data_IF_188960214937
#
_entry.id   IF_188960214937
#
_cell.length_a   1.000
_cell.length_b   1.000
_cell.length_c   1.000
_cell.angle_alpha   90.00
_cell.angle_beta   90.00
_cell.angle_gamma   90.00
#
_symmetry.space_group_name_H-M   'P 1'
#
loop_
_entity.id
_entity.type
_entity.pdbx_description
1 polymer ?
#
# COMPACT_ATOMS: atom_id res chain seq x y z
N UNK A 1 31.82 -24.64 13.83
CA UNK A 1 31.10 -23.45 14.35
C UNK A 1 30.08 -23.04 13.12
N UNK A 2 30.30 -22.89 11.83
CA UNK A 2 29.26 -22.55 10.21
C UNK A 2 28.14 -23.02 10.57
N UNK A 3 28.24 -24.61 10.72
CA UNK A 3 27.10 -25.13 10.86
C UNK A 3 26.36 -24.71 12.16
N UNK A 4 26.55 -25.05 13.50
CA UNK A 4 25.45 -24.96 14.27
C UNK A 4 25.14 -22.85 13.97
N UNK A 5 25.76 -21.83 13.56
CA UNK A 5 24.89 -21.28 13.55
C UNK A 5 23.80 -20.43 12.67
N UNK A 6 24.15 -21.70 11.66
CA UNK A 6 23.00 -21.80 10.31
C UNK A 6 21.57 -22.55 10.72
N UNK A 7 21.86 -23.50 11.77
CA UNK A 7 20.85 -23.95 12.24
C UNK A 7 20.01 -23.23 13.66
N UNK A 8 20.84 -22.36 14.14
CA UNK A 8 20.31 -21.71 14.81
C UNK A 8 19.54 -20.33 14.06
N UNK A 9 20.04 -20.14 13.09
CA UNK A 9 19.20 -19.00 11.99
C UNK A 9 18.05 -19.69 11.47
N UNK A 10 18.20 -20.38 11.23
CA UNK A 10 17.19 -21.28 10.84
C UNK A 10 16.20 -21.54 11.76
N UNK A 11 16.26 -22.07 13.27
CA UNK A 11 15.45 -22.05 13.94
C UNK A 11 14.20 -20.51 14.35
N UNK A 12 15.58 -19.55 14.40
CA UNK A 12 15.17 -18.07 14.72
C UNK A 12 14.51 -17.73 13.51
N UNK A 13 14.79 -18.23 12.44
CA UNK A 13 13.30 -17.35 11.00
C UNK A 13 12.33 -18.63 11.09
N UNK A 14 12.61 -19.91 10.84
CA UNK A 14 10.61 -20.83 11.49
C UNK A 14 10.69 -20.09 12.55
N UNK A 15 10.61 -20.11 13.92
CA UNK A 15 10.20 -19.36 15.05
C UNK A 15 9.28 -18.23 14.77
N UNK A 16 10.35 -17.05 14.36
CA UNK A 16 9.53 -15.87 13.92
C UNK A 16 8.41 -15.94 12.71
N UNK A 17 8.34 -16.61 11.93
CA UNK A 17 7.83 -17.10 10.69
C UNK A 17 6.40 -17.46 11.12
N UNK A 18 6.37 -18.55 12.10
CA UNK A 18 5.29 -19.37 12.50
C UNK A 18 4.55 -17.96 13.26
N UNK A 19 5.26 -17.48 13.83
CA UNK A 19 4.80 -16.21 14.78
C UNK A 19 3.98 -15.34 14.34
N UNK A 20 4.75 -14.73 13.17
CA UNK A 20 3.79 -13.59 11.58
C UNK A 20 2.66 -14.72 11.48
N UNK A 21 3.06 -16.01 10.93
CA UNK A 21 1.87 -16.80 9.80
C UNK A 21 0.48 -16.92 11.34
N UNK A 22 0.72 -17.63 12.41
CA UNK A 22 0.00 -17.13 13.33
C UNK A 22 -1.41 -15.80 13.42
N UNK A 23 -0.23 -14.78 13.71
CA UNK A 23 -1.23 -13.67 14.31
C UNK A 23 -2.00 -12.95 13.25
N UNK A 24 -1.27 -12.95 11.71
CA UNK A 24 -1.99 -13.04 10.62
C UNK A 24 -3.04 -13.69 9.99
N UNK A 25 -3.16 -14.84 10.57
CA UNK A 25 -3.96 -15.87 10.65
C UNK A 25 -4.99 -15.68 10.98
N UNK A 26 -4.96 -15.41 12.20
CA UNK A 26 -6.13 -14.63 13.24
C UNK A 26 -6.77 -13.94 12.55
N UNK A 27 -6.17 -12.63 12.32
CA UNK A 27 -6.59 -11.49 11.89
C UNK A 27 -7.03 -11.52 10.35
N UNK A 28 -6.78 -12.37 9.55
CA UNK A 28 -7.54 -12.58 8.74
C UNK A 28 -9.07 -13.72 8.53
N UNK A 29 -8.72 -14.45 9.41
CA UNK A 29 -9.63 -15.33 10.00
C UNK A 29 -10.87 -14.38 10.40
N UNK A 30 -10.97 -13.37 11.21
CA UNK A 30 -11.75 -12.49 11.77
C UNK A 30 -12.43 -11.78 10.82
N UNK A 31 -11.44 -11.60 9.86
CA UNK A 31 -12.55 -10.58 8.66
C UNK A 31 -12.88 -11.43 7.71
N UNK A 32 -12.45 -12.72 7.98
CA UNK A 32 -13.37 -13.43 6.63
C UNK A 32 -14.74 -14.17 7.54
N UNK A 33 -14.85 -14.53 8.89
CA UNK A 33 -15.81 -14.58 9.62
C UNK A 33 -16.73 -13.65 9.67
N UNK A 34 -16.25 -12.53 9.48
CA UNK A 34 -17.06 -11.14 9.86
C UNK A 34 -18.51 -10.86 8.36
N UNK A 35 -19.57 -11.26 8.47
CA UNK A 35 -20.41 -11.06 7.35
C UNK A 35 -20.17 -12.06 6.40
N UNK A 36 -19.94 -13.15 6.54
CA UNK A 36 -19.29 -14.58 5.48
C UNK A 36 -20.47 -14.53 4.81
N UNK A 37 -21.80 -14.51 4.72
CA UNK A 37 -23.18 -14.51 3.88
C UNK A 37 -23.32 -13.17 2.67
N UNK A 38 -22.97 -11.98 3.12
CA UNK A 38 -22.53 -10.95 2.19
C UNK A 38 -21.63 -11.10 1.47
N UNK A 39 -19.91 -11.23 1.99
CA UNK A 39 -18.90 -11.95 1.23
C UNK A 39 -18.98 -13.24 0.15
N UNK A 40 -19.66 -14.07 0.51
CA UNK A 40 -19.83 -15.06 -0.49
C UNK A 40 -21.07 -15.09 -1.30
N UNK A 41 -21.50 -14.15 -0.89
CA UNK A 41 -23.29 -13.97 -2.29
C UNK A 41 -22.47 -13.54 -3.67
N UNK A 42 -22.55 -14.25 -4.82
CA UNK A 42 -21.98 -14.35 -5.84
C UNK A 42 -23.31 -13.36 -6.70
N UNK A 43 -24.26 -13.19 -5.95
CA UNK A 43 -25.00 -12.06 -6.79
C UNK A 43 -25.33 -10.79 -6.47
N UNK A 44 -24.47 -10.09 -5.17
CA UNK A 44 -24.27 -9.29 -4.36
C UNK A 44 -23.66 -8.19 -5.17
N UNK A 45 -24.10 -6.59 -4.97
CA UNK A 45 -23.33 -5.37 -5.59
C UNK A 45 -22.06 -5.98 -4.74
N UNK A 46 -20.71 -6.31 -5.24
CA UNK A 46 -19.44 -5.98 -4.20
C UNK A 46 -19.02 -4.74 -3.89
N UNK A 47 -19.27 -3.69 -4.31
CA UNK A 47 -18.92 -2.06 -3.99
C UNK A 47 -19.77 -2.12 -2.75
N UNK A 48 -21.59 -2.49 -3.08
CA UNK A 48 -21.80 -2.01 -1.51
C UNK A 48 -21.59 -3.09 -0.99
N UNK A 49 -21.53 -4.09 -0.29
CA UNK A 49 -21.08 -4.86 0.91
C UNK A 49 -19.87 -4.26 0.92
N UNK A 50 -18.61 -3.77 0.62
CA UNK A 50 -17.53 -3.15 0.98
C UNK A 50 -18.10 -2.16 1.63
N UNK A 51 -18.38 -0.95 0.57
CA UNK A 51 -19.33 0.23 1.57
C UNK A 51 -20.67 0.36 2.86
N UNK A 52 -20.65 -0.91 3.11
CA UNK A 52 -21.85 -0.92 3.87
C UNK A 52 -21.23 -1.57 4.98
N UNK A 53 -20.01 -2.70 4.76
CA UNK A 53 -20.13 -3.64 6.18
C UNK A 53 -18.29 -2.91 6.63
N UNK A 54 -17.79 -2.72 5.51
CA UNK A 54 -16.13 -1.78 5.44
C UNK A 54 -16.06 -0.67 5.13
N UNK A 55 -16.30 -0.09 6.66
CA UNK A 55 -16.42 1.46 6.46
C UNK A 55 -14.81 1.96 6.64
N UNK A 56 -13.50 1.45 6.19
CA UNK A 56 -12.41 2.17 6.58
C UNK A 56 -11.94 3.17 5.35
N UNK A 57 -11.84 4.59 6.04
CA UNK A 57 -11.10 5.85 4.80
C UNK A 57 -9.61 5.29 4.56
N UNK A 58 -9.39 5.58 3.46
CA UNK A 58 -7.81 5.22 2.81
C UNK A 58 -7.45 4.07 2.72
N UNK A 59 -8.15 3.00 2.12
CA UNK A 59 -8.63 1.72 2.18
C UNK A 59 -9.45 1.19 0.51
N UNK A 60 -9.24 1.36 -0.46
CA UNK A 60 -10.13 1.32 -1.44
C UNK A 60 -10.69 -0.47 -1.73
N UNK A 61 -11.68 -0.71 -2.33
CA UNK A 61 -12.02 -2.00 -2.19
C UNK A 61 -11.95 -2.97 -3.31
N UNK A 62 -10.76 -1.99 -4.51
CA UNK A 62 -11.00 -2.73 -5.25
C UNK A 62 -10.22 -4.14 -6.04
N UNK A 63 -9.47 -4.57 -4.86
CA UNK A 63 -9.09 -5.79 -4.87
C UNK A 63 -9.76 -6.77 -5.53
N UNK A 64 -10.86 -6.66 -3.54
CA UNK A 64 -11.71 -7.47 -3.62
C UNK A 64 -12.76 -7.56 -5.30
N UNK A 65 -13.33 -6.16 -5.63
CA UNK A 65 -14.30 -6.34 -6.43
C UNK A 65 -13.48 -7.03 -8.21
N UNK A 66 -11.92 -6.61 -7.97
CA UNK A 66 -11.76 -7.08 -9.17
C UNK A 66 -11.46 -8.78 -9.29
N UNK A 67 -11.07 -8.99 -8.27
CA UNK A 67 -11.09 -10.84 -7.92
C UNK A 67 -12.72 -11.30 -7.78
N UNK A 68 -13.32 -10.61 -7.24
CA UNK A 68 -14.71 -10.79 -7.53
C UNK A 68 -15.54 -11.74 -8.79
N UNK A 69 -15.17 -9.89 -9.65
CA UNK A 69 -15.17 -10.05 -11.13
C UNK A 69 -14.19 -9.49 -11.90
N UNK A 70 -13.50 -10.18 -12.71
CA UNK A 70 -12.25 -9.79 -13.30
C UNK A 70 -12.61 -8.30 -14.05
N UNK A 71 -12.97 -6.89 -13.90
CA UNK A 71 -12.76 -5.76 -14.70
C UNK A 71 -11.50 -4.60 -14.12
N UNK A 72 -10.83 -4.21 -15.34
CA UNK A 72 -9.70 -3.45 -15.02
C UNK A 72 -10.16 -1.84 -15.15
N UNK A 73 -11.28 -1.74 -13.85
CA UNK A 73 -12.03 -0.56 -13.89
C UNK A 73 -11.20 0.45 -12.65
N UNK A 74 -10.17 0.05 -12.48
CA UNK A 74 -8.98 0.57 -11.33
C UNK A 74 -8.65 1.87 -12.41
N UNK A 75 -8.23 2.58 -11.01
CA UNK A 75 -7.18 3.93 -11.61
C UNK A 75 -6.21 3.40 -12.49
N UNK A 76 -6.02 2.97 -13.52
CA UNK A 76 -4.80 2.43 -14.26
C UNK A 76 -3.91 2.80 -14.62
N UNK A 77 -4.00 4.51 -14.25
CA UNK A 77 -3.24 5.51 -14.29
C UNK A 77 -2.21 5.57 -13.20
N UNK A 78 -2.86 5.39 -12.16
CA UNK A 78 -2.57 4.55 -10.34
C UNK A 78 -1.70 3.03 -10.08
N UNK A 79 -2.68 2.48 -10.71
CA UNK A 79 -2.36 1.07 -10.28
C UNK A 79 -2.09 0.31 -12.16
N UNK A 80 -0.68 0.68 -12.32
CA UNK A 80 -0.78 0.06 -13.72
C UNK A 80 -0.60 -1.47 -14.38
N UNK A 81 -0.56 -2.53 -13.22
CA UNK A 81 -0.62 -3.54 -13.78
C UNK A 81 -1.10 -4.23 -12.30
N UNK A 82 -1.86 -3.94 -11.61
CA UNK A 82 -2.28 -4.57 -10.72
C UNK A 82 -3.66 -5.20 -11.28
N UNK A 83 -4.61 -4.76 -11.75
CA UNK A 83 -5.52 -5.97 -11.95
C UNK A 83 -5.07 -6.90 -12.95
N UNK A 84 -3.83 -6.69 -14.16
CA UNK A 84 -3.36 -7.96 -14.29
C UNK A 84 -2.62 -8.99 -13.59
N UNK A 85 -2.01 -8.52 -12.59
CA UNK A 85 -1.55 -9.54 -11.13
C UNK A 85 -2.27 -10.02 -10.58
N UNK A 86 -3.96 -9.40 -10.81
CA UNK A 86 -4.92 -10.00 -9.98
C UNK A 86 -5.77 -10.99 -10.52
N UNK A 87 -5.51 -10.90 -12.23
CA UNK A 87 -6.27 -11.27 -13.53
C UNK A 87 -6.56 -13.51 -12.67
N UNK A 88 -5.03 -14.13 -12.47
CA UNK A 88 -5.19 -15.24 -11.96
C UNK A 88 -6.45 -15.86 -11.20
N UNK A 89 -5.84 -14.56 -9.98
CA UNK A 89 -6.93 -15.11 -8.61
C UNK A 89 -8.38 -14.32 -9.32
N UNK A 90 -8.94 -14.05 -10.14
CA UNK A 90 -9.96 -13.53 -10.67
C UNK A 90 -10.46 -14.90 -11.36
N UNK A 91 -9.73 -15.88 -12.12
CA UNK A 91 -10.26 -16.38 -12.94
C UNK A 91 -10.42 -18.01 -11.90
N UNK A 92 -9.12 -18.00 -10.71
CA UNK A 92 -9.59 -19.00 -10.11
C UNK A 92 -11.10 -19.02 -9.04
N UNK A 93 -11.59 -17.52 -8.82
CA UNK A 93 -12.53 -17.80 -8.17
C UNK A 93 -13.70 -17.67 -8.59
N UNK A 94 -13.85 -16.97 -10.09
CA UNK A 94 -14.79 -17.22 -11.23
C UNK A 94 -15.17 -19.25 -11.31
N UNK A 95 -14.23 -20.00 -11.67
CA UNK A 95 -13.77 -21.51 -11.34
C UNK A 95 -14.60 -21.96 -10.03
N UNK A 96 -14.39 -21.51 -8.73
CA UNK A 96 -14.84 -21.70 -7.38
C UNK A 96 -16.09 -21.58 -7.15
N UNK A 97 -16.57 -20.03 -8.09
CA UNK A 97 -17.46 -19.59 -8.27
C UNK A 97 -19.05 -20.36 -9.46
N UNK A 98 -17.96 -21.10 -9.73
CA UNK A 98 -19.01 -22.10 -11.10
C UNK A 98 -18.77 -23.47 -10.35
N UNK A 99 -18.31 -23.57 -9.39
CA UNK A 99 -18.84 -24.99 -8.27
C UNK A 99 -19.48 -25.70 -7.53
N UNK A 100 -18.94 -23.97 -6.70
CA UNK A 100 -19.76 -23.50 -5.43
C UNK A 100 -20.51 -23.02 -5.21
N UNK A 101 -21.22 -22.18 -6.04
CA UNK A 101 -21.98 -20.69 -6.29
C UNK A 101 -22.00 -19.99 -5.33
N UNK A 102 -20.35 -20.18 -4.42
CA UNK A 102 -20.26 -18.62 -3.31
C UNK A 102 -19.17 -18.16 -4.02
N UNK A 103 -19.11 -16.59 -3.81
CA UNK A 103 -17.58 -15.84 -4.57
C UNK A 103 -16.98 -16.19 -3.19
N UNK A 104 -15.59 -16.93 -3.15
CA UNK A 104 -14.67 -16.86 -2.99
C UNK A 104 -13.25 -15.37 -3.06
N UNK A 105 -13.30 -14.62 -3.31
CA UNK A 105 -12.63 -13.59 -3.23
C UNK A 105 -12.01 -13.56 -1.70
N UNK A 106 -12.90 -13.06 -0.65
CA UNK A 106 -12.15 -13.06 0.55
C UNK A 106 -11.88 -14.00 1.35
N UNK A 107 -11.78 -15.43 0.54
CA UNK A 107 -11.16 -16.06 1.55
C UNK A 107 -9.59 -16.05 0.41
N UNK A 108 -9.32 -16.23 -0.65
CA UNK A 108 -8.52 -16.08 -1.63
C UNK A 108 -7.41 -15.12 -0.92
N UNK A 109 -8.19 -13.69 -0.72
CA UNK A 109 -7.27 -12.91 -0.44
C UNK A 109 -7.12 -12.82 0.79
N UNK A 110 -7.47 -13.35 1.63
CA UNK A 110 -7.10 -13.59 3.29
C UNK A 110 -6.25 -14.84 3.58
N UNK A 111 -5.89 -15.56 2.83
CA UNK A 111 -5.15 -16.48 2.68
C UNK A 111 -3.78 -15.57 1.90
N UNK A 112 -3.97 -15.08 0.90
CA UNK A 112 -3.14 -14.40 0.03
C UNK A 112 -2.55 -13.33 0.84
N UNK A 113 -3.28 -12.56 1.69
CA UNK A 113 -2.52 -11.00 2.53
C UNK A 113 -1.99 -11.34 4.09
N UNK A 114 -2.55 -13.18 4.51
CA UNK A 114 -1.47 -14.00 5.19
C UNK A 114 -0.16 -14.37 5.10
N UNK A 115 0.00 -14.29 3.98
CA UNK A 115 1.44 -15.19 3.42
C UNK A 115 2.44 -13.57 3.19
N UNK A 116 1.70 -12.58 2.51
CA UNK A 116 2.29 -11.31 2.20
C UNK A 116 2.87 -10.84 3.78
N UNK A 117 1.82 -10.58 4.69
CA UNK A 117 2.10 -9.96 5.94
C UNK A 117 3.15 -10.39 6.45
N UNK A 118 2.90 -12.20 6.34
CA UNK A 118 3.99 -12.95 7.41
C UNK A 118 5.28 -12.69 6.16
N UNK A 119 5.60 -12.52 4.37
CA UNK A 119 7.15 -12.40 4.29
C UNK A 119 6.92 -10.53 4.99
N UNK A 120 6.23 -9.72 4.66
CA UNK A 120 6.54 -8.39 5.49
C UNK A 120 7.33 -8.23 7.00
N UNK A 121 6.64 -9.36 7.76
CA UNK A 121 7.06 -9.42 9.36
C UNK A 121 8.57 -9.98 8.97
N UNK A 122 8.62 -10.75 8.04
CA UNK A 122 10.42 -11.39 8.21
C UNK A 122 11.22 -10.76 7.89
N UNK A 123 10.58 -9.68 6.46
CA UNK A 123 11.60 -8.68 6.63
C UNK A 123 11.78 -7.55 7.47
N UNK A 124 11.14 -6.78 8.14
CA UNK A 124 11.05 -6.49 9.06
C UNK A 124 11.96 -6.44 10.16
N UNK A 125 11.72 -7.89 10.23
CA UNK A 125 12.43 -8.73 11.28
C UNK A 125 14.12 -8.47 11.00
N UNK A 126 14.16 -8.92 9.61
CA UNK A 126 15.60 -9.09 9.24
C UNK A 126 16.28 -7.77 8.88
N UNK A 127 15.53 -6.62 8.96
CA UNK A 127 15.92 -5.35 8.56
C UNK A 127 16.67 -4.97 10.03
N UNK A 128 15.77 -5.08 11.56
CA UNK A 128 15.99 -4.53 12.79
C UNK A 128 17.46 -5.36 12.75
N UNK A 129 17.47 -7.08 12.70
CA UNK A 129 18.35 -7.54 13.14
C UNK A 129 19.78 -7.84 12.09
N UNK A 130 19.46 -7.68 11.17
CA UNK A 130 20.78 -7.79 10.04
C UNK A 130 21.22 -6.26 9.54
N UNK A 131 20.64 -5.68 9.54
CA UNK A 131 20.98 -4.39 8.85
C UNK A 131 21.02 -3.14 10.05
N UNK A 132 20.24 -3.56 11.48
CA UNK A 132 20.60 -2.41 12.07
C UNK A 132 21.29 -2.93 13.45
N UNK A 133 20.87 -4.51 13.41
CA UNK A 133 21.88 -5.04 14.82
C UNK A 133 21.39 -5.59 15.95
N UNK A 134 20.30 -4.97 15.76
CA UNK A 134 19.41 -5.46 17.33
C UNK A 134 19.23 -7.09 17.72
N UNK A 135 19.53 -7.05 18.89
CA UNK A 135 19.20 -8.30 19.50
C UNK A 135 17.90 -9.14 19.50
N UNK A 136 17.46 -10.05 19.23
CA UNK A 136 16.27 -11.09 18.72
C UNK A 136 14.95 -10.37 19.18
N UNK A 137 15.03 -10.33 20.76
CA UNK A 137 14.05 -10.06 21.65
C UNK A 137 12.96 -8.41 20.93
N UNK A 138 14.61 -7.55 20.94
CA UNK A 138 13.85 -6.07 20.90
C UNK A 138 13.87 -6.21 19.10
N UNK A 139 14.34 -6.91 18.14
CA UNK A 139 13.66 -6.87 16.88
C UNK A 139 11.98 -7.18 16.94
N UNK A 140 11.84 -8.55 18.22
CA UNK A 140 10.85 -8.87 17.98
C UNK A 140 9.78 -8.01 18.47
N UNK A 141 10.25 -7.30 19.56
CA UNK A 141 9.04 -6.25 20.21
C UNK A 141 8.63 -5.12 19.37
N UNK A 142 9.80 -4.97 18.57
CA UNK A 142 9.31 -3.64 17.39
C UNK A 142 8.88 -4.45 16.18
N UNK A 143 8.73 -5.31 15.66
CA UNK A 143 8.04 -6.09 14.84
C UNK A 143 6.16 -5.99 15.49
N UNK A 144 5.92 -5.95 16.46
CA UNK A 144 5.09 -6.43 16.89
C UNK A 144 4.76 -4.76 17.46
N UNK A 145 5.05 -3.72 18.01
CA UNK A 145 5.23 -2.49 17.67
C UNK A 145 4.65 -2.05 16.26
N UNK A 146 5.24 -2.49 15.29
CA UNK A 146 4.64 -2.08 13.76
C UNK A 146 4.20 -2.34 13.30
N UNK A 147 3.48 -3.79 13.63
CA UNK A 147 2.57 -4.26 13.34
C UNK A 147 1.27 -4.20 14.12
N UNK A 148 1.17 -3.35 15.17
CA UNK A 148 0.20 -2.93 15.92
C UNK A 148 -0.12 -1.24 15.66
N UNK A 149 0.72 -0.93 15.04
CA UNK A 149 0.11 0.68 14.64
C UNK A 149 -1.40 0.23 13.92
N UNK A 150 -2.48 1.24 14.04
CA UNK A 150 -3.35 1.21 13.34
C UNK A 150 -3.87 0.78 11.85
N UNK A 151 -3.00 1.68 11.31
CA UNK A 151 -2.82 1.62 9.60
C UNK A 151 -2.43 0.69 9.12
N UNK A 152 -1.10 0.22 9.79
CA UNK A 152 -0.05 -1.36 9.46
C UNK A 152 -1.03 -2.10 9.84
N UNK A 153 -1.88 -2.23 10.67
CA UNK A 153 -2.61 -3.61 10.81
C UNK A 153 -3.91 -3.59 9.94
N UNK A 154 -4.21 -2.31 9.82
CA UNK A 154 -5.50 -2.82 8.84
C UNK A 154 -4.86 -2.87 7.37
N UNK A 155 -4.10 -2.64 7.16
CA UNK A 155 -3.17 -2.70 5.76
C UNK A 155 -2.99 -4.41 5.56
N UNK A 156 -2.97 -4.99 6.28
CA UNK A 156 -2.78 -6.50 6.96
C UNK A 156 -4.03 -7.55 6.15
N UNK A 157 -5.17 -6.49 6.80
CA UNK A 157 -6.53 -7.47 6.76
C UNK A 157 -7.25 -6.86 5.99
N UNK A 158 -7.17 -5.58 5.28
CA UNK A 158 -8.42 -4.81 4.52
C UNK A 158 -7.93 -5.76 3.38
N UNK A 159 -9.06 -6.27 2.26
CA UNK A 159 -8.66 -6.69 0.89
C UNK A 159 -8.80 -5.36 0.03
N UNK A 160 -7.45 -4.96 0.37
CA UNK A 160 -6.53 -3.55 -0.83
C UNK A 160 -5.46 -4.28 -0.81
N UNK A 161 -4.90 -3.62 -1.74
CA UNK A 161 -3.36 -3.80 -2.21
C UNK A 161 -2.36 -3.11 -1.48
N UNK A 162 -2.19 -2.79 -0.25
CA UNK A 162 -1.79 -1.49 0.86
C UNK A 162 -1.08 -2.42 1.33
N UNK A 163 -0.70 -3.83 1.62
CA UNK A 163 -0.13 -4.65 2.65
C UNK A 163 1.22 -5.23 1.28
N UNK A 164 0.71 -5.35 -0.02
CA UNK A 164 1.93 -5.95 -0.90
C UNK A 164 2.95 -4.21 -1.19
N UNK A 165 2.05 -3.64 -1.67
CA UNK A 165 3.22 -2.24 -2.11
C UNK A 165 4.03 -2.04 -0.02
N UNK A 166 3.41 -2.04 0.87
CA UNK A 166 4.62 -2.31 2.51
C UNK A 166 5.40 -3.52 2.32
N UNK A 167 4.90 -4.49 1.89
CA UNK A 167 5.79 -5.73 1.44
C UNK A 167 7.25 -5.44 0.59
N UNK A 168 6.71 -4.83 -0.76
CA UNK A 168 7.79 -4.41 -1.45
C UNK A 168 8.47 -2.72 -1.18
N UNK A 169 8.15 -2.14 -0.26
CA UNK A 169 8.84 -0.96 0.24
C UNK A 169 10.19 -2.06 1.42
N UNK A 170 9.42 -2.29 2.44
CA UNK A 170 10.52 -3.66 2.84
C UNK A 170 11.44 -4.03 2.17
N UNK A 171 10.91 -5.03 1.00
CA UNK A 171 12.04 -5.60 0.23
C UNK A 171 13.05 -4.77 0.05
N UNK A 172 12.50 -3.71 -0.78
CA UNK A 172 13.01 -2.34 -1.24
C UNK A 172 14.17 -2.06 -0.60
N UNK A 173 14.45 -1.66 0.71
CA UNK A 173 14.79 -1.57 1.98
C UNK A 173 16.14 -2.55 2.48
N UNK A 174 15.61 -3.70 2.42
CA UNK A 174 16.19 -4.68 2.39
C UNK A 174 17.13 -4.93 1.52
N UNK A 175 16.80 -4.81 0.16
CA UNK A 175 18.23 -5.00 -1.00
C UNK A 175 18.88 -3.85 -1.11
N UNK A 176 18.72 -2.69 -0.91
CA UNK A 176 19.43 -1.98 -1.38
C UNK A 176 19.98 -1.45 0.36
N UNK A 177 20.05 -1.91 1.52
CA UNK A 177 20.29 -1.37 2.35
C UNK A 177 21.36 -2.70 3.12
N UNK A 178 21.33 -3.89 2.10
CA UNK A 178 21.85 -4.95 3.03
C UNK A 178 23.53 -4.61 2.68
N UNK A 179 24.87 -5.05 3.10
CA UNK A 179 26.01 -5.32 2.57
C UNK A 179 25.91 -5.79 1.17
N UNK A 180 26.80 -5.30 0.43
CA UNK A 180 27.27 -6.16 -0.78
C UNK A 180 27.34 -5.27 -1.85
N UNK A 181 27.87 -5.94 -3.09
CA UNK A 181 28.59 -4.78 -4.41
C UNK A 181 27.18 -4.93 -5.38
N UNK A 182 26.90 -3.86 -5.16
CA UNK A 182 25.37 -3.21 -5.94
C UNK A 182 25.65 -3.15 -7.01
N UNK A 183 26.63 -3.32 -7.83
CA UNK A 183 27.44 -3.26 -9.05
C UNK A 183 26.89 -4.63 -9.55
N UNK A 184 26.80 -5.60 -8.71
CA UNK A 184 26.72 -7.26 -9.33
C UNK A 184 25.14 -7.15 -9.79
N UNK A 185 25.46 -8.22 -11.18
CA UNK A 185 24.06 -8.36 -12.07
C UNK A 185 22.69 -8.91 -11.04
N UNK A 186 23.15 -9.74 -10.66
CA UNK A 186 22.25 -10.85 -9.66
C UNK A 186 21.45 -9.22 -8.92
N UNK A 187 22.52 -8.24 -7.91
CA UNK A 187 21.63 -7.21 -7.17
C UNK A 187 21.17 -5.91 -8.12
N UNK A 188 21.13 -6.04 -9.39
CA UNK A 188 20.27 -5.37 -10.06
C UNK A 188 19.66 -5.64 -10.88
N UNK A 189 18.97 -7.27 -10.87
CA UNK A 189 17.83 -7.93 -11.35
C UNK A 189 16.87 -8.27 -9.93
N UNK A 190 17.49 -8.55 -8.67
CA UNK A 190 16.71 -8.21 -7.88
C UNK A 190 15.88 -6.54 -7.43
N UNK A 191 16.45 -5.82 -7.72
CA UNK A 191 15.65 -4.08 -7.34
C UNK A 191 14.98 -3.84 -8.73
N UNK A 192 14.93 -4.07 -9.90
CA UNK A 192 14.86 -4.18 -11.24
C UNK A 192 13.32 -5.00 -10.78
N UNK A 193 13.47 -5.96 -10.60
CA UNK A 193 12.17 -7.23 -10.55
C UNK A 193 11.43 -6.41 -9.19
N UNK A 194 11.66 -5.97 -8.12
CA UNK A 194 10.71 -5.29 -7.23
C UNK A 194 10.21 -3.61 -7.75
N UNK A 195 11.17 -3.21 -8.57
CA UNK A 195 10.59 -1.71 -9.01
C UNK A 195 9.60 -2.26 -10.10
N UNK A 196 9.71 -3.08 -10.62
CA UNK A 196 8.77 -3.55 -11.42
C UNK A 196 7.38 -4.24 -11.54
N UNK A 197 7.62 -5.06 -9.94
CA UNK A 197 5.92 -5.30 -9.38
C UNK A 197 5.48 -4.26 -8.69
N UNK A 198 6.71 -3.34 -7.81
CA UNK A 198 5.98 -2.53 -7.20
C UNK A 198 5.58 -1.62 -7.89
N UNK A 199 6.02 -0.55 -8.76
CA UNK A 199 5.42 0.07 -10.16
C UNK A 199 4.30 -0.22 -10.92
N UNK A 200 3.95 -1.58 -10.63
CA UNK A 200 2.95 -2.08 -11.49
C UNK A 200 1.64 -2.24 -10.59
N UNK A 201 1.91 -2.37 -9.31
CA UNK A 201 1.00 -2.40 -8.23
C UNK A 201 0.86 -0.85 -8.01
N UNK A 202 1.70 -0.18 -7.78
CA UNK A 202 1.42 1.53 -7.82
C UNK A 202 2.28 2.50 -8.51
N UNK A 203 1.87 3.26 -9.05
CA UNK A 203 2.64 4.33 -9.68
C UNK A 203 3.99 4.93 -8.80
N UNK A 204 3.48 5.43 -8.11
CA UNK A 204 4.70 6.25 -7.18
C UNK A 204 5.35 5.56 -6.56
N UNK A 205 5.26 4.14 -6.06
CA UNK A 205 6.13 3.39 -5.82
C UNK A 205 7.78 3.12 -6.54
N UNK A 206 7.23 3.67 -7.66
CA UNK A 206 8.81 3.80 -8.68
C UNK A 206 9.58 4.94 -8.25
N UNK A 207 9.00 5.87 -8.07
CA UNK A 207 9.95 7.42 -7.59
C UNK A 207 10.78 6.59 -6.13
N UNK A 208 9.71 5.96 -5.22
CA UNK A 208 10.35 5.39 -3.79
C UNK A 208 11.43 4.75 -3.85
N UNK A 209 11.40 3.24 -4.72
CA UNK A 209 12.43 2.30 -5.14
C UNK A 209 13.76 3.03 -5.57
N UNK A 210 13.56 3.65 -6.65
CA UNK A 210 14.54 4.60 -7.11
C UNK A 210 15.50 5.07 -6.09
N UNK A 211 14.41 6.51 -5.72
CA UNK A 211 15.27 7.20 -4.44
C UNK A 211 16.34 6.02 -3.74
N UNK A 212 15.66 5.38 -3.00
CA UNK A 212 15.99 4.06 -1.89
C UNK A 212 17.50 3.37 -3.10
N UNK A 213 17.64 3.22 -3.63
CA UNK A 213 18.88 2.47 -4.54
C UNK A 213 19.48 3.65 -4.91
N UNK A 214 19.59 4.97 -5.18
CA UNK A 214 20.16 6.51 -5.77
C UNK A 214 20.95 6.10 -4.61
N UNK A 215 20.28 6.23 -2.95
CA UNK A 215 20.59 6.81 -2.04
C UNK A 215 21.88 6.13 -1.81
N UNK A 216 21.30 4.40 -1.52
CA UNK A 216 22.16 3.36 -1.15
C UNK A 216 23.42 3.43 -1.92
N UNK A 217 23.07 3.39 -3.36
CA UNK A 217 24.18 3.25 -4.49
C UNK A 217 25.51 4.55 -3.96
N UNK A 218 24.98 6.02 -4.16
CA UNK A 218 25.64 6.67 -3.80
C UNK A 218 26.64 6.42 -2.76
N UNK A 219 26.18 5.76 -1.46
CA UNK A 219 27.16 5.73 -0.66
C UNK A 219 28.32 4.69 -0.47
N UNK A 220 27.66 3.93 -2.07
CA UNK A 220 28.77 2.49 -1.92
C UNK A 220 30.08 3.76 -3.21
N UNK A 221 29.66 4.87 -3.96
CA UNK A 221 30.05 5.59 -5.14
C UNK A 221 31.19 6.25 -4.24
N UNK A 222 30.66 7.09 -3.15
CA UNK A 222 31.20 8.21 -2.72
C UNK A 222 32.55 8.24 -2.73
N UNK A 223 33.29 6.98 -2.35
CA UNK A 223 35.05 7.08 -2.28
C UNK A 223 35.75 6.48 -3.51
N UNK A 224 34.84 6.59 -4.80
CA UNK A 224 35.43 5.93 -5.85
C UNK A 224 35.88 7.29 -7.03
N UNK A 225 35.36 8.42 -6.57
CA UNK A 225 35.28 9.75 -7.80
C UNK A 225 33.70 9.46 -8.27
N UNK A 226 33.09 10.66 -9.11
CA UNK A 226 32.13 11.50 -9.40
C UNK A 226 30.66 9.99 -9.45
N UNK A 227 30.20 9.93 -7.50
CA UNK A 227 29.54 9.59 -7.59
C UNK A 227 27.98 10.02 -8.23
N UNK A 228 27.86 11.03 -8.63
CA UNK A 228 26.26 11.47 -9.11
C UNK A 228 26.41 11.06 -10.28
N UNK A 229 27.64 10.91 -11.58
CA UNK A 229 27.31 10.69 -12.69
C UNK A 229 27.49 9.49 -12.87
N UNK A 230 27.92 8.35 -11.60
CA UNK A 230 27.74 7.09 -11.92
C UNK A 230 25.75 6.63 -11.35
N UNK A 231 25.63 7.20 -10.40
CA UNK A 231 23.97 7.44 -10.01
C UNK A 231 23.17 7.33 -11.37
N UNK A 232 23.48 8.50 -11.86
CA UNK A 232 22.68 9.12 -13.12
C UNK A 232 22.93 7.80 -14.00
N UNK A 233 24.06 7.16 -14.50
CA UNK A 233 24.04 5.87 -15.09
C UNK A 233 23.39 4.66 -14.75
N UNK A 234 23.32 4.70 -13.63
CA UNK A 234 22.61 3.33 -12.76
C UNK A 234 20.98 3.92 -13.14
N UNK A 235 20.42 4.97 -12.89
CA UNK A 235 19.28 5.26 -13.20
C UNK A 235 18.51 5.00 -14.88
N UNK A 236 19.36 5.24 -15.50
CA UNK A 236 18.78 4.35 -16.65
C UNK A 236 18.50 3.53 -16.99
N UNK A 237 18.92 2.70 -16.34
CA UNK A 237 18.55 1.13 -16.24
C UNK A 237 16.58 0.79 -15.83
N UNK A 238 16.23 1.90 -14.93
CA UNK A 238 15.11 1.30 -14.59
C UNK A 238 14.06 2.31 -15.64
N UNK A 239 14.77 2.98 -17.25
CA UNK A 239 13.83 2.67 -17.89
C UNK A 239 13.17 1.66 -18.76
N UNK A 240 13.74 0.52 -18.65
CA UNK A 240 13.86 -0.85 -19.35
C UNK A 240 12.52 -1.33 -18.97
N UNK A 241 12.31 -1.00 -17.63
CA UNK A 241 10.95 -1.70 -16.55
C UNK A 241 10.00 -0.89 -16.60
N UNK A 242 9.75 0.69 -17.10
CA UNK A 242 9.18 1.91 -17.15
C UNK A 242 8.49 1.79 -18.49
N UNK A 243 9.53 1.57 -19.15
CA UNK A 243 9.16 1.17 -20.76
C UNK A 243 8.12 -0.18 -20.91
N UNK A 244 8.19 -1.18 -20.32
CA UNK A 244 7.55 -2.04 -20.47
C UNK A 244 6.17 -1.37 -19.68
N UNK A 245 5.90 -1.42 -18.40
CA UNK A 245 4.68 -1.08 -17.90
C UNK A 245 3.84 0.25 -18.37
N UNK A 246 4.59 1.14 -19.04
CA UNK A 246 4.08 2.14 -20.21
C UNK A 246 3.43 1.30 -20.93
N UNK A 247 3.83 0.21 -22.12
CA UNK A 247 3.88 -0.61 -23.36
C UNK A 247 2.51 -1.10 -22.73
N UNK A 248 1.90 -1.82 -21.45
CA UNK A 248 1.08 -2.63 -21.09
C UNK A 248 -0.35 -1.73 -20.34
N UNK A 249 0.35 -0.24 -19.93
CA UNK A 249 -0.53 0.33 -20.09
C UNK A 249 -1.24 0.87 -20.92
N UNK A 250 -0.69 1.30 -21.87
CA UNK A 250 -1.75 1.95 -23.67
C UNK A 250 -2.04 0.40 -23.82
N UNK A 251 -1.29 -0.83 -23.87
CA UNK A 251 -2.63 -2.00 -24.32
C UNK A 251 -3.47 -1.72 -23.61
N UNK A 252 -3.71 -1.50 -22.19
CA UNK A 252 -4.88 -1.85 -21.54
C UNK A 252 -5.62 -0.60 -21.87
N UNK A 253 -5.36 0.05 -21.92
CA UNK A 253 -6.47 1.38 -22.46
C UNK A 253 -6.89 1.15 -23.63
N UNK A 254 -6.12 0.91 -24.49
CA UNK A 254 -7.01 0.63 -25.65
C UNK A 254 -7.94 -0.64 -25.82
N UNK A 255 -7.47 -1.64 -25.03
CA UNK A 255 -7.92 -2.97 -25.41
C UNK A 255 -9.29 -3.34 -24.51
N UNK A 256 -9.24 -2.17 -23.30
CA UNK A 256 -10.27 -2.81 -22.09
C UNK A 256 -10.97 -1.28 -21.52
N UNK A 257 -10.05 -0.22 -21.44
CA UNK A 257 -10.63 0.95 -20.67
C UNK A 257 -11.80 1.89 -21.39
N UNK A 258 -11.23 1.79 -22.79
CA UNK A 258 -12.16 2.88 -23.15
C UNK A 258 -13.86 2.04 -23.53
N UNK A 259 -13.57 0.74 -24.14
CA UNK A 259 -14.78 -0.22 -24.12
C UNK A 259 -15.66 0.06 -22.51
N UNK A 260 -14.92 -0.44 -21.72
CA UNK A 260 -15.88 -0.27 -20.27
C UNK A 260 -16.22 1.34 -19.89
N UNK A 261 -15.63 2.32 -19.95
CA UNK A 261 -15.92 3.83 -19.48
C UNK A 261 -16.75 3.64 -20.33
N UNK A 262 -16.70 4.02 -21.57
CA UNK A 262 -17.65 3.96 -22.38
C UNK A 262 -19.53 3.00 -21.93
N UNK A 263 -19.32 2.12 -21.77
CA UNK A 263 -20.16 1.02 -21.04
C UNK A 263 -20.98 1.79 -20.35
N UNK A 264 -19.98 2.13 -18.93
CA UNK A 264 -20.51 3.22 -17.86
C UNK A 264 -21.17 4.45 -18.15
N UNK A 265 -20.30 4.92 -18.95
CA UNK A 265 -21.11 6.22 -19.37
C UNK A 265 -22.69 6.23 -19.78
N UNK A 266 -22.66 5.08 -20.30
CA UNK A 266 -24.35 4.99 -21.08
C UNK A 266 -25.03 4.33 -20.27
N UNK A 267 -24.91 3.56 -19.48
CA UNK A 267 -25.64 3.30 -18.33
C UNK A 267 -25.17 4.07 -17.16
N UNK A 268 -25.28 4.82 -16.54
CA UNK A 268 -24.83 6.12 -16.14
C UNK A 268 -26.01 7.12 -16.55
N UNK A 269 -26.30 7.26 -17.93
CA UNK A 269 -26.78 8.43 -18.61
C UNK A 269 -28.04 7.77 -18.55
N UNK A 270 -28.54 6.44 -18.94
CA UNK A 270 -29.41 5.86 -18.90
C UNK A 270 -30.35 5.54 -17.64
N UNK A 271 -29.52 5.97 -16.61
CA UNK A 271 -30.15 5.59 -15.38
C UNK A 271 -30.40 7.44 -14.82
N UNK A 272 -29.95 8.65 -15.17
CA UNK A 272 -29.89 9.61 -14.99
C UNK A 272 -31.21 9.91 -15.53
N UNK A 273 -31.41 9.49 -16.76
CA UNK A 273 -32.97 9.44 -17.56
C UNK A 273 -34.36 9.11 -16.45
N UNK A 274 -33.94 7.70 -16.24
CA UNK A 274 -34.90 7.33 -15.40
C UNK A 274 -35.31 7.45 -13.96
N UNK A 275 -33.96 8.37 -13.23
CA UNK A 275 -34.46 8.13 -12.02
C UNK A 275 -33.39 9.74 -11.31
N UNK A 276 -34.65 10.32 -11.37
CA UNK A 276 -34.15 12.24 -10.89
C UNK A 276 -33.68 11.95 -9.58
N UNK A 277 -33.45 11.54 -8.49
CA UNK A 277 -32.70 11.64 -7.52
C UNK A 277 -31.76 11.10 -7.45
N UNK A 278 -31.48 10.08 -8.45
CA UNK A 278 -29.64 9.46 -8.72
C UNK A 278 -29.00 10.73 -9.76
N UNK A 279 -29.82 11.16 -10.44
CA UNK A 279 -29.65 12.58 -11.58
C UNK A 279 -29.21 13.81 -10.64
N UNK A 280 -29.95 14.22 -9.28
CA UNK A 280 -29.53 15.40 -8.39
C UNK A 280 -28.28 14.73 -7.68
N UNK A 281 -27.96 13.39 -7.42
CA UNK A 281 -27.04 12.92 -6.23
C UNK A 281 -25.87 12.89 -7.78
N UNK A 282 -26.00 12.49 -8.77
CA UNK A 282 -24.81 12.37 -9.59
C UNK A 282 -24.23 13.70 -9.85
N UNK A 283 -25.11 14.93 -10.26
CA UNK A 283 -24.76 16.55 -10.42
C UNK A 283 -24.53 16.88 -9.25
N UNK A 284 -24.88 16.64 -7.92
CA UNK A 284 -23.98 17.44 -6.46
C UNK A 284 -22.84 16.78 -6.77
N UNK A 285 -22.89 15.46 -7.11
CA UNK A 285 -20.92 14.83 -6.79
C UNK A 285 -19.80 14.95 -7.74
N UNK A 286 -20.58 15.70 -9.11
CA UNK A 286 -19.61 15.87 -10.08
C UNK A 286 -19.37 17.60 -9.69
N UNK A 287 -20.42 18.28 -9.06
CA UNK A 287 -19.89 19.87 -8.68
C UNK A 287 -19.06 19.86 -7.16
N UNK A 288 -19.01 18.86 -6.57
CA UNK A 288 -17.95 18.44 -5.86
C UNK A 288 -16.71 17.76 -6.14
N UNK A 289 -16.28 17.39 -7.35
CA UNK A 289 -15.34 16.76 -7.82
C UNK A 289 -14.71 18.18 -8.40
N UNK A 290 -15.59 19.06 -8.65
CA UNK A 290 -14.82 19.91 -9.40
C UNK A 290 -14.47 21.32 -8.67
N UNK A 291 -15.27 21.30 -7.74
CA UNK A 291 -14.30 22.24 -6.33
C UNK A 291 -13.43 21.93 -5.91
N UNK A 292 -13.44 20.54 -5.41
CA UNK A 292 -12.38 19.92 -4.85
C UNK A 292 -10.70 19.80 -6.34
N UNK A 293 -11.13 19.82 -7.64
CA UNK A 293 -9.97 19.89 -8.47
C UNK A 293 -9.29 21.63 -8.43
N UNK A 294 -10.24 22.65 -8.28
CA UNK A 294 -9.88 23.89 -8.07
C UNK A 294 -8.65 24.11 -6.99
N UNK A 295 -9.46 23.68 -5.76
CA UNK A 295 -8.22 22.89 -4.99
C UNK A 295 -6.81 22.82 -4.72
N UNK A 296 -6.57 22.09 -5.86
CA UNK A 296 -5.36 20.98 -6.24
C UNK A 296 -3.62 21.46 -6.07
N UNK A 297 -2.92 21.54 -5.56
CA UNK A 297 -1.95 22.01 -6.12
C UNK A 297 -1.66 21.75 -7.56
N UNK A 298 -1.52 20.24 -7.95
CA UNK A 298 -1.63 19.88 -8.71
C UNK A 298 -2.70 19.20 -9.42
N UNK A 299 -3.63 19.69 -10.57
CA UNK A 299 -4.32 19.60 -11.44
C UNK A 299 -4.33 18.99 -12.20
N UNK A 300 -3.96 17.41 -12.09
CA UNK A 300 -3.36 16.04 -13.04
C UNK A 300 -4.09 14.96 -12.42
N UNK A 301 -5.13 14.18 -13.19
CA UNK A 301 -5.95 13.05 -13.16
C UNK A 301 -4.57 12.55 -12.52
N UNK A 302 -3.33 12.24 -12.39
CA UNK A 302 -2.34 11.59 -12.06
C UNK A 302 -2.04 11.74 -10.64
N UNK A 303 -2.28 12.95 -10.13
CA UNK A 303 -1.77 14.03 -9.19
C UNK A 303 -2.79 14.70 -8.42
N UNK A 304 -4.14 13.73 -8.06
CA UNK A 304 -5.03 14.61 -7.75
C UNK A 304 -5.41 14.53 -6.40
N UNK A 305 -4.31 14.35 -5.24
CA UNK A 305 -4.03 14.28 -4.09
C UNK A 305 -3.89 15.14 -2.80
N UNK A 306 -3.87 16.54 -3.54
CA UNK A 306 -3.54 17.55 -2.88
C UNK A 306 -4.07 18.80 -2.69
N UNK A 307 -5.29 18.50 -2.04
CA UNK A 307 -6.59 19.79 -1.59
C UNK A 307 -6.00 20.55 -1.04
N UNK A 308 -5.91 21.71 -1.34
CA UNK A 308 -5.43 22.88 -0.66
C UNK A 308 -6.06 23.36 0.09
N UNK A 309 -7.50 23.14 0.27
CA UNK A 309 -8.70 23.84 1.23
C UNK A 309 -8.43 23.30 2.28
N UNK A 310 -7.67 22.18 2.78
CA UNK A 310 -7.62 21.26 3.88
C UNK A 310 -6.63 22.00 4.51
N UNK A 311 -6.78 22.12 5.82
CA UNK A 311 -5.72 22.42 6.84
C UNK A 311 -4.86 21.27 7.16
N UNK A 312 -3.30 21.98 6.73
CA UNK A 312 -2.63 21.06 7.36
C UNK A 312 -2.43 20.31 8.38
N UNK A 313 -2.58 21.37 9.25
CA UNK A 313 -2.14 21.29 10.98
C UNK A 313 -2.91 20.02 11.46
N UNK A 314 -4.34 20.08 11.29
CA UNK A 314 -5.19 18.97 11.68
C UNK A 314 -4.88 17.56 11.00
N UNK A 315 -4.70 17.98 9.67
CA UNK A 315 -4.26 16.50 8.86
C UNK A 315 -3.17 15.80 9.35
N UNK A 316 -2.04 16.24 10.17
CA UNK A 316 -1.19 15.77 10.08
C UNK A 316 -1.20 15.54 11.59
N UNK A 317 -1.76 16.35 12.58
CA UNK A 317 -2.08 15.27 14.25
C UNK A 317 -3.20 14.80 14.13
N UNK A 318 -4.52 14.73 13.32
CA UNK A 318 -5.29 14.06 13.60
C UNK A 318 -5.73 12.71 12.72
N UNK A 319 -5.09 13.35 11.45
CA UNK A 319 -5.38 12.33 10.56
C UNK A 319 -3.63 11.10 10.67
N UNK A 320 -2.52 11.80 9.83
CA UNK A 320 -1.63 10.86 9.83
C UNK A 320 -0.92 11.10 11.38
N UNK A 321 -0.72 10.96 12.27
CA UNK A 321 -0.23 10.56 13.45
C UNK A 321 -1.27 10.00 14.40
N UNK A 322 -2.40 10.71 14.75
CA UNK A 322 -3.65 10.28 15.52
C UNK A 322 -4.68 8.71 14.93
N UNK A 323 -5.07 8.92 13.71
CA UNK A 323 -5.88 8.13 13.54
C UNK A 323 -4.68 6.71 12.66
N UNK A 324 -3.55 7.34 11.73
CA UNK A 324 -2.49 6.71 11.53
C UNK A 324 -2.06 5.53 12.88
N UNK A 325 -1.94 5.99 14.30
CA UNK A 325 -1.36 5.09 15.21
C UNK A 325 -2.72 4.53 16.09
N UNK A 326 -4.10 5.45 16.35
CA UNK A 326 -4.23 4.46 17.44
C UNK A 326 -5.87 4.97 16.61
N UNK A 327 -6.33 4.69 15.56
CA UNK A 327 -7.81 4.56 14.82
C UNK A 327 -8.84 4.88 15.49
N UNK A 328 -9.62 6.14 14.79
CA UNK A 328 -11.10 6.26 15.92
C UNK A 328 -12.55 5.80 15.35
N UNK A 329 -12.89 5.17 16.26
CA UNK A 329 -14.19 4.12 16.42
C UNK A 329 -14.71 5.15 15.33
N UNK A 330 -15.57 6.28 15.02
CA UNK A 330 -15.69 7.73 14.53
C UNK A 330 -15.81 6.98 12.94
N UNK A 331 -14.45 7.10 12.72
CA UNK A 331 -13.75 6.87 11.44
C UNK A 331 -13.69 5.92 10.77
N UNK A 332 -13.91 4.40 11.48
CA UNK A 332 -14.82 3.38 11.00
C UNK A 332 -16.17 3.25 10.58
N UNK A 333 -16.89 3.98 12.01
CA UNK A 333 -18.48 4.35 11.62
C UNK A 333 -19.21 5.35 10.00
N UNK A 334 -17.80 6.03 9.94
CA UNK A 334 -18.37 7.47 9.23
C UNK A 334 -17.86 7.92 7.83
N UNK A 335 -17.04 7.40 7.55
CA UNK A 335 -16.13 7.80 6.31
C UNK A 335 -16.99 7.43 4.91
N UNK A 336 -17.80 6.73 4.65
CA UNK A 336 -18.98 6.65 3.76
C UNK A 336 -20.24 7.49 3.44
N UNK A 337 -20.07 8.26 4.61
CA UNK A 337 -20.73 9.92 4.81
C UNK A 337 -19.99 10.64 4.22
N UNK A 338 -20.25 11.29 2.80
CA UNK A 338 -19.59 12.71 2.15
C UNK A 338 -19.61 14.18 3.00
N UNK A 339 -20.30 13.83 4.11
CA UNK A 339 -21.04 15.24 5.02
C UNK A 339 -20.42 14.90 6.24
N UNK A 340 -19.54 14.04 6.53
CA UNK A 340 -18.77 13.94 7.62
C UNK A 340 -17.19 15.19 7.60
N UNK A 341 -16.73 15.63 8.74
CA UNK A 341 -15.70 16.29 8.18
C UNK A 341 -14.43 14.96 8.01
N UNK A 342 -13.37 15.50 7.15
CA UNK A 342 -11.98 14.72 7.08
C UNK A 342 -11.22 14.57 8.73
N UNK A 343 -11.43 15.33 9.76
CA UNK A 343 -10.88 15.13 10.62
C UNK A 343 -11.92 14.73 12.01
N UNK A 344 -11.46 13.25 12.79
CA UNK A 344 -12.12 13.05 13.87
C UNK A 344 -11.24 13.37 15.11
N UNK A 345 -11.75 14.63 16.06
CA UNK A 345 -11.00 14.44 17.43
C UNK A 345 -11.14 13.63 18.01
N UNK A 346 -9.50 13.56 18.65
CA UNK A 346 -10.16 12.57 19.73
C UNK A 346 -10.85 13.74 21.32
N UNK A 347 -11.19 12.83 22.04
CA UNK A 347 -12.58 13.12 23.23
C UNK A 347 -11.45 13.08 24.16
N UNK A 348 -10.49 12.94 24.55
CA UNK A 348 -9.18 13.09 25.67
C UNK A 348 -8.36 13.17 25.59
N UNK A 349 -7.58 14.49 26.32
CA UNK A 349 -6.14 14.79 25.87
C UNK A 349 -5.15 13.86 25.93
N UNK A 350 -5.39 12.95 26.61
CA UNK A 350 -4.33 11.43 26.66
C UNK A 350 -3.79 11.32 25.80
N UNK A 351 -4.59 11.37 24.69
CA UNK A 351 -4.13 10.89 23.31
C UNK A 351 -3.36 11.74 22.33
N UNK A 352 -3.89 12.47 22.58
CA UNK A 352 -2.26 14.07 22.10
C UNK A 352 -0.57 14.27 22.93
N UNK A 353 -1.32 13.67 23.81
CA UNK A 353 0.20 13.14 24.80
C UNK A 353 1.26 12.44 24.11
N UNK A 354 0.26 11.21 23.65
CA UNK A 354 0.92 9.96 23.07
C UNK A 354 1.61 9.79 21.87
N UNK A 355 0.87 11.12 21.20
CA UNK A 355 0.63 11.04 20.06
C UNK A 355 2.12 11.94 19.86
N UNK A 356 1.94 13.13 21.06
CA UNK A 356 3.51 13.57 21.22
C UNK A 356 4.95 13.39 21.25
N UNK A 357 4.84 12.24 22.40
CA UNK A 357 5.46 11.46 22.82
C UNK A 357 6.15 10.40 21.82
N UNK A 358 5.50 10.20 20.59
CA UNK A 358 5.65 9.25 19.39
C UNK A 358 6.32 9.87 18.92
N UNK A 359 5.93 11.18 18.34
CA UNK A 359 6.10 12.01 17.59
C UNK A 359 7.85 12.49 17.87
N UNK A 360 8.30 12.71 19.09
CA UNK A 360 9.58 13.00 19.63
C UNK A 360 10.54 11.63 19.70
N UNK A 361 9.82 10.59 19.81
CA UNK A 361 11.21 9.37 19.67
C UNK A 361 11.00 9.55 18.40
N UNK A 362 10.00 9.74 17.29
CA UNK A 362 10.38 9.25 15.94
C UNK A 362 11.63 10.44 15.56
N UNK A 363 11.48 11.81 15.95
CA UNK A 363 12.41 12.53 15.53
C UNK A 363 13.71 12.70 16.48
N UNK A 364 13.91 12.13 17.35
CA UNK A 364 14.71 12.15 18.19
C UNK A 364 15.65 10.30 17.01
N UNK A 365 14.85 9.42 16.92
CA UNK A 365 15.22 8.27 15.70
C UNK A 365 16.05 8.36 14.78
N UNK A 366 15.34 9.62 13.79
CA UNK A 366 15.70 9.93 12.86
C UNK A 366 17.23 10.90 12.79
N UNK A 367 16.98 11.43 14.05
CA UNK A 367 18.88 12.86 14.63
C UNK A 367 19.51 11.61 14.79
N UNK A 368 19.07 10.39 15.44
CA UNK A 368 20.56 9.39 15.77
C UNK A 368 20.57 8.83 14.39
N UNK A 369 19.88 8.17 13.85
CA UNK A 369 19.98 7.74 13.06
C UNK A 369 20.77 8.36 11.42
N UNK A 370 20.72 9.48 11.37
CA UNK A 370 20.86 10.89 10.12
C UNK A 370 22.02 9.90 9.38
N UNK A 371 23.02 9.29 9.52
CA UNK A 371 23.95 9.11 8.95
C UNK A 371 23.68 7.87 8.52
N UNK A 372 22.61 6.70 8.79
CA UNK A 372 22.33 5.21 8.22
C UNK A 372 22.18 5.70 6.73
N UNK A 373 22.60 4.45 6.07
CA UNK A 373 21.87 4.53 4.24
C UNK A 373 20.60 4.37 4.87
N UNK A 374 19.79 2.84 5.35
CA UNK A 374 18.62 2.52 5.75
C UNK A 374 18.30 4.16 6.24
N UNK A 375 18.75 4.70 6.93
CA UNK A 375 17.31 6.27 7.43
C UNK A 375 17.55 6.87 6.07
N UNK A 376 18.23 7.15 5.46
CA UNK A 376 18.47 8.13 4.72
C UNK A 376 17.40 7.88 3.16
N UNK A 377 17.44 6.31 3.03
CA UNK A 377 16.72 5.80 1.87
C UNK A 377 15.02 5.38 2.48
N UNK A 378 14.65 5.54 4.01
CA UNK A 378 13.68 5.38 4.27
C UNK A 378 13.21 6.79 4.45
N UNK A 379 13.99 8.26 5.05
CA UNK A 379 13.67 9.29 4.80
C UNK A 379 13.07 9.84 3.23
N UNK A 380 14.27 9.38 1.90
CA UNK A 380 13.94 9.70 0.84
C UNK A 380 12.45 9.34 0.51
N UNK A 381 12.35 8.24 0.53
CA UNK A 381 10.65 7.64 0.23
C UNK A 381 9.36 8.54 0.89
N UNK A 382 10.14 9.18 2.51
CA UNK A 382 8.88 9.64 2.98
C UNK A 382 8.45 10.75 2.75
N UNK A 383 10.15 11.99 2.52
CA UNK A 383 9.66 13.06 1.77
C UNK A 383 8.94 12.90 0.76
N UNK A 384 9.55 11.81 -0.57
CA UNK A 384 8.42 12.23 -1.73
C UNK A 384 7.04 12.24 -1.51
N UNK A 385 6.83 11.34 -0.83
CA UNK A 385 5.19 11.09 -0.46
C UNK A 385 4.55 11.95 0.17
N UNK A 386 5.15 13.04 1.27
CA UNK A 386 4.98 14.03 2.27
C UNK A 386 4.64 14.94 0.98
N UNK A 387 6.00 15.03 -0.16
CA UNK A 387 5.71 16.41 -0.82
C UNK A 387 4.32 16.06 -2.07
N UNK A 388 4.09 15.05 -2.10
CA UNK A 388 3.24 14.44 -3.04
C UNK A 388 1.47 14.97 -2.39
N UNK A 389 1.46 14.41 -1.09
CA UNK A 389 -0.10 14.41 -0.24
C UNK A 389 0.14 15.54 0.55
N UNK A 390 1.04 16.53 1.01
CA UNK A 390 0.77 17.51 1.64
C UNK A 390 1.43 18.69 1.03
#
# INVERSE_FOLDING_TARGET
MRFLKRIREYREALTIGSIGLLVFSALNGMMMSNHPDIWTNPKAGFWSAFTTYFHISGFDPFTYIVISKWRPLYNIERHPLLAVFEWPLSSLNEWLMSVLDKNCAIYILGILWTVISTCAWMLLYKIMRRIIGLGWRNSLILCFFYFSIAYVMLATIVPDHMVLSMTLMLLTLWITCKTGDKGKLSHIMKIMMTYFVATGVTLTNSVKIWLADMVSYYHECKNGGKPLTRCFKRSLIYLIPTAIIGCAYLWQVDNTVKSEKAHAEEMTQKRIEKDSVFAKQYAENQTRKERMHKNMVVDNKLFQWTDTSIDRWPLLYENILGEGFFLHEEHLLGDANADRPVFVYYGHCWFYILEALLFILMVAGIWAGRHSILMQATLSMVLFDAIIHY
#
